data_IF_858271696488
#
_entry.id   IF_858271696488
#
_cell.length_a   1.000
_cell.length_b   1.000
_cell.length_c   1.000
_cell.angle_alpha   90.00
_cell.angle_beta   90.00
_cell.angle_gamma   90.00
#
_symmetry.space_group_name_H-M   'P 1'
#
loop_
_entity.id
_entity.type
_entity.pdbx_description
1 polymer ?
#
# COMPACT_ATOMS: atom_id res chain seq x y z
N UNK A 1 0.16 3.30 15.57
CA UNK A 1 0.45 2.17 14.38
C UNK A 1 0.92 2.61 12.92
N UNK A 2 0.10 3.53 12.43
CA UNK A 2 0.53 3.91 11.21
C UNK A 2 1.80 4.87 10.91
N UNK A 3 2.51 5.67 12.04
CA UNK A 3 3.70 5.87 11.96
C UNK A 3 4.79 4.69 11.82
N UNK A 4 4.80 3.44 12.68
CA UNK A 4 5.74 2.06 12.26
C UNK A 4 5.55 2.29 10.82
N UNK A 5 4.04 1.75 10.10
CA UNK A 5 4.63 1.31 8.72
C UNK A 5 5.28 2.32 7.71
N UNK A 6 4.58 3.60 7.90
CA UNK A 6 5.74 4.74 7.14
C UNK A 6 7.10 4.84 7.45
N UNK A 7 7.62 4.69 8.43
CA UNK A 7 8.47 4.78 9.03
C UNK A 7 9.61 3.34 8.57
N UNK A 8 8.80 1.99 8.74
CA UNK A 8 9.50 0.92 7.80
C UNK A 8 9.53 1.21 6.77
N UNK A 9 8.65 1.68 5.91
CA UNK A 9 8.70 1.80 4.43
C UNK A 9 9.54 2.84 3.92
N UNK A 10 9.62 3.63 4.60
CA UNK A 10 10.83 5.21 4.45
C UNK A 10 12.49 4.92 4.48
N UNK A 11 12.47 3.57 5.92
CA UNK A 11 13.99 3.66 6.52
C UNK A 11 14.23 2.38 5.83
N UNK A 12 13.54 1.77 5.43
CA UNK A 12 14.00 0.07 5.30
C UNK A 12 15.46 -0.08 3.97
N UNK A 13 14.56 0.97 2.69
CA UNK A 13 15.57 1.55 1.44
C UNK A 13 16.89 2.17 2.21
N UNK A 14 16.98 2.97 2.79
CA UNK A 14 17.83 3.83 3.66
C UNK A 14 19.11 2.43 4.63
N UNK A 15 18.34 1.70 4.89
CA UNK A 15 19.06 1.43 6.05
C UNK A 15 19.97 -0.16 5.27
N UNK A 16 19.13 -0.60 3.83
CA UNK A 16 19.60 -1.61 3.15
C UNK A 16 20.80 -1.16 2.82
N UNK A 17 20.59 0.16 2.18
CA UNK A 17 21.80 0.73 1.02
C UNK A 17 22.66 1.40 2.21
N UNK A 18 22.43 1.69 3.47
CA UNK A 18 23.76 2.00 4.32
C UNK A 18 24.30 0.90 4.87
N UNK A 19 24.04 -0.28 4.75
CA UNK A 19 24.59 -1.54 5.44
C UNK A 19 25.97 -2.15 3.87
N UNK A 20 25.32 -1.65 2.93
CA UNK A 20 26.16 -1.89 1.67
C UNK A 20 27.12 -1.22 1.81
N UNK A 21 27.66 0.18 2.82
CA UNK A 21 28.56 0.87 3.00
C UNK A 21 29.30 0.51 4.10
N UNK A 22 29.06 -0.85 4.76
CA UNK A 22 29.63 -1.15 5.91
C UNK A 22 31.02 -1.61 5.74
N UNK A 23 32.08 -1.27 6.17
CA UNK A 23 33.43 -2.09 5.80
C UNK A 23 33.48 -3.29 6.07
N UNK A 24 33.02 -3.55 7.28
CA UNK A 24 33.00 -5.12 7.17
C UNK A 24 31.55 -5.96 7.20
N UNK A 25 31.09 -5.56 5.84
CA UNK A 25 29.99 -6.35 5.42
C UNK A 25 30.64 -6.52 3.88
N UNK A 26 31.13 -5.55 2.93
CA UNK A 26 31.26 -5.63 2.02
C UNK A 26 31.72 -7.03 1.14
N UNK A 27 32.40 -7.87 1.88
CA UNK A 27 32.66 -9.34 1.42
C UNK A 27 31.30 -10.12 1.67
N UNK A 28 31.01 -9.60 2.43
CA UNK A 28 29.76 -10.80 2.48
C UNK A 28 28.53 -10.34 1.83
N UNK A 29 28.25 -8.86 1.38
CA UNK A 29 27.07 -7.94 0.49
C UNK A 29 27.86 -8.64 -0.60
N UNK A 30 28.77 -8.82 -1.12
CA UNK A 30 29.42 -8.53 -2.79
C UNK A 30 28.69 -10.37 -2.74
N UNK A 31 29.49 -11.15 -2.16
CA UNK A 31 29.06 -12.54 -2.21
C UNK A 31 27.25 -12.91 -2.06
N UNK A 32 26.44 -12.25 -1.48
CA UNK A 32 24.82 -12.42 -1.42
C UNK A 32 23.67 -11.96 -2.55
N UNK A 33 24.56 -10.47 -2.97
CA UNK A 33 23.97 -9.28 -4.07
C UNK A 33 23.65 -10.10 -4.85
N UNK A 34 24.58 -10.96 -6.10
CA UNK A 34 24.17 -11.75 -7.00
C UNK A 34 22.58 -12.43 -6.85
N UNK A 35 22.94 -13.32 -5.73
CA UNK A 35 21.55 -13.96 -5.30
C UNK A 35 20.35 -13.01 -5.20
N UNK A 36 20.50 -12.05 -3.69
CA UNK A 36 19.14 -11.27 -3.63
C UNK A 36 18.95 -10.32 -4.70
N UNK A 37 19.90 -9.11 -5.28
CA UNK A 37 19.01 -8.33 -5.69
C UNK A 37 19.27 -8.71 -7.33
N UNK A 38 19.99 -9.54 -7.59
CA UNK A 38 20.19 -10.51 -9.45
C UNK A 38 19.14 -11.54 -9.89
N UNK A 39 18.43 -12.35 -8.53
CA UNK A 39 17.81 -13.58 -9.10
C UNK A 39 16.21 -13.09 -9.04
N UNK A 40 15.90 -13.48 -10.21
CA UNK A 40 14.21 -13.20 -10.39
C UNK A 40 13.69 -14.30 -9.45
N UNK A 41 12.61 -13.40 -8.93
CA UNK A 41 11.69 -14.34 -8.01
C UNK A 41 11.04 -16.02 -8.93
N UNK A 42 11.00 -15.66 -9.90
CA UNK A 42 10.48 -17.05 -11.15
C UNK A 42 11.39 -17.19 -12.10
N UNK A 43 12.09 -18.18 -11.95
CA UNK A 43 12.91 -19.06 -13.18
C UNK A 43 13.59 -17.63 -13.71
N UNK A 44 13.38 -17.53 -15.49
CA UNK A 44 14.33 -16.77 -16.38
C UNK A 44 13.01 -15.13 -16.91
N UNK A 45 12.14 -15.09 -16.04
CA UNK A 45 11.01 -14.24 -15.92
C UNK A 45 11.75 -12.73 -15.67
N UNK A 46 13.13 -12.72 -15.72
CA UNK A 46 14.11 -11.38 -15.61
C UNK A 46 13.99 -10.26 -16.26
N UNK A 47 13.81 -10.63 -17.83
CA UNK A 47 13.58 -10.05 -18.67
C UNK A 47 12.34 -9.85 -19.84
N UNK A 48 11.31 -10.77 -19.17
CA UNK A 48 10.11 -11.57 -20.10
C UNK A 48 8.95 -10.96 -18.84
N UNK A 49 8.22 -10.51 -19.39
CA UNK A 49 7.11 -9.76 -18.91
C UNK A 49 6.06 -11.25 -18.09
N UNK A 50 5.75 -11.18 -16.85
CA UNK A 50 4.87 -12.19 -16.59
C UNK A 50 4.11 -12.73 -17.39
N UNK A 51 3.86 -13.94 -18.23
CA UNK A 51 2.73 -14.63 -18.29
C UNK A 51 1.28 -14.42 -18.00
N UNK A 52 0.15 -13.96 -19.10
CA UNK A 52 -0.93 -12.66 -18.75
C UNK A 52 -0.51 -11.42 -18.68
N UNK A 53 0.66 -10.62 -19.06
CA UNK A 53 1.01 -9.15 -18.95
C UNK A 53 0.86 -8.45 -17.58
N UNK A 54 1.07 -9.29 -16.22
CA UNK A 54 0.60 -9.00 -15.10
C UNK A 54 1.90 -7.77 -14.58
N UNK A 55 3.05 -8.16 -15.23
CA UNK A 55 3.93 -7.29 -15.29
C UNK A 55 5.34 -7.49 -14.96
N UNK A 56 6.55 -7.15 -14.37
CA UNK A 56 7.69 -7.37 -14.18
C UNK A 56 8.22 -8.01 -13.14
N UNK A 57 8.33 -9.44 -13.37
CA UNK A 57 8.47 -10.35 -12.03
C UNK A 57 9.40 -9.67 -10.77
N UNK A 58 9.09 -9.67 -10.04
CA UNK A 58 10.11 -9.23 -8.54
C UNK A 58 11.20 -9.92 -8.14
N UNK A 59 12.62 -9.09 -8.18
CA UNK A 59 13.89 -10.06 -7.37
C UNK A 59 13.55 -10.40 -6.32
N UNK A 60 14.18 -11.65 -5.41
CA UNK A 60 14.26 -11.65 -4.28
C UNK A 60 13.83 -10.81 -3.31
N UNK A 61 14.97 -9.63 -3.79
CA UNK A 61 15.23 -8.57 -2.73
C UNK A 61 14.08 -7.78 -2.80
N UNK A 62 13.17 -7.48 -4.10
CA UNK A 62 12.05 -7.16 -4.47
C UNK A 62 10.81 -7.85 -3.32
N UNK A 63 10.64 -8.40 -3.55
CA UNK A 63 9.94 -9.39 -2.99
C UNK A 63 10.13 -9.80 -1.47
N UNK A 64 11.01 -9.76 -0.91
CA UNK A 64 11.17 -9.73 0.65
C UNK A 64 10.92 -8.75 1.41
N UNK A 65 11.21 -7.31 0.47
CA UNK A 65 10.63 -5.84 0.90
C UNK A 65 9.04 -5.89 0.89
N UNK A 66 8.80 -6.53 -0.46
CA UNK A 66 6.93 -6.59 -0.45
C UNK A 66 6.83 -7.29 0.89
N UNK A 67 6.79 -8.44 0.67
CA UNK A 67 6.65 -9.64 1.86
C UNK A 67 6.91 -9.60 3.33
N UNK A 68 7.58 -8.16 3.93
CA UNK A 68 7.55 -7.62 4.74
C UNK A 68 6.87 -6.39 5.13
N UNK A 69 6.66 -5.69 4.45
CA UNK A 69 5.38 -4.78 4.20
C UNK A 69 4.10 -5.50 4.29
N UNK A 70 3.43 -6.25 3.75
CA UNK A 70 2.11 -7.24 3.59
C UNK A 70 2.35 -7.99 4.90
N UNK A 71 3.67 -8.41 5.50
CA UNK A 71 3.44 -9.02 6.75
C UNK A 71 2.72 -7.27 8.36
N UNK A 72 3.68 -7.00 7.95
CA UNK A 72 3.14 -5.57 8.48
C UNK A 72 2.35 -4.98 8.93
N UNK A 73 1.48 -4.87 7.72
CA UNK A 73 0.45 -4.54 7.76
C UNK A 73 -0.92 -5.66 7.61
N UNK A 74 -0.27 -6.88 7.83
CA UNK A 74 -1.37 -7.52 8.29
C UNK A 74 -1.25 -8.19 10.01
N UNK A 75 -0.47 -7.28 10.55
CA UNK A 75 -0.27 -7.47 12.13
C UNK A 75 0.07 -6.32 12.52
N UNK A 76 0.03 -4.90 11.68
CA UNK A 76 -0.64 -3.83 12.49
C UNK A 76 -2.24 -3.72 12.29
N UNK A 77 -2.69 -4.22 11.45
CA UNK A 77 -4.30 -4.32 11.07
C UNK A 77 -4.84 -5.19 12.09
N UNK A 78 -4.03 -6.53 12.77
CA UNK A 78 -4.89 -7.87 12.91
C UNK A 78 -4.81 -7.77 14.65
N UNK A 79 -3.82 -7.62 15.12
CA UNK A 79 -2.91 -7.64 16.19
C UNK A 79 -3.75 -6.90 17.47
N UNK A 80 -3.97 -7.66 18.83
CA UNK A 80 -4.49 -7.25 20.01
C UNK A 80 -5.67 -6.48 20.17
N UNK A 81 -6.49 -7.08 19.39
CA UNK A 81 -8.13 -6.39 19.59
C UNK A 81 -8.87 -6.49 21.18
N UNK A 82 -8.84 -5.57 22.00
CA UNK A 82 -9.12 -5.93 23.10
C UNK A 82 -10.36 -5.59 23.40
N UNK A 83 -11.22 -6.88 23.66
CA UNK A 83 -13.12 -6.96 23.66
C UNK A 83 -13.22 -6.92 25.21
N UNK A 84 -13.19 -5.99 26.13
CA UNK A 84 -14.02 -6.33 27.21
C UNK A 84 -15.56 -5.96 27.16
N UNK A 85 -16.50 -6.70 27.57
CA UNK A 85 -17.88 -6.29 27.61
C UNK A 85 -18.42 -6.62 28.77
N UNK A 86 -19.32 -5.76 29.73
CA UNK A 86 -20.36 -4.87 28.85
C UNK A 86 -18.99 -3.54 29.22
N UNK A 87 -19.27 -2.52 28.21
CA UNK A 87 -18.78 -1.44 27.94
C UNK A 87 -19.65 -0.02 27.57
N UNK A 88 -18.94 1.02 27.72
CA UNK A 88 -20.31 2.15 27.75
C UNK A 88 -20.43 2.42 26.51
N UNK A 89 -19.77 2.24 25.21
CA UNK A 89 -20.00 2.57 24.19
C UNK A 89 -20.59 2.07 23.20
N UNK A 90 -20.39 0.84 23.05
CA UNK A 90 -20.53 -0.24 21.95
C UNK A 90 -21.50 -1.32 22.77
N UNK A 91 -23.04 -2.08 22.04
CA UNK A 91 -23.57 -2.17 22.52
C UNK A 91 -23.84 -3.96 22.65
N UNK A 92 -22.77 -4.51 21.42
CA UNK A 92 -21.95 -5.54 21.33
C UNK A 92 -20.75 -5.68 20.93
N UNK A 93 -19.88 -6.66 21.37
CA UNK A 93 -18.66 -7.12 20.81
C UNK A 93 -18.44 -7.02 19.37
N UNK A 94 -19.59 -7.43 18.41
CA UNK A 94 -19.46 -7.07 16.95
C UNK A 94 -18.96 -5.95 16.40
N UNK A 95 -19.88 -4.86 17.05
CA UNK A 95 -19.89 -3.82 16.69
C UNK A 95 -18.51 -2.49 16.53
N UNK A 96 -17.83 -3.01 18.38
CA UNK A 96 -16.43 -3.12 19.06
C UNK A 96 -15.21 -3.28 18.06
N UNK A 97 -15.57 -4.39 17.69
CA UNK A 97 -14.48 -5.01 16.60
C UNK A 97 -14.79 -4.25 15.41
N UNK A 98 -15.58 -4.27 14.54
CA UNK A 98 -15.77 -3.19 13.56
C UNK A 98 -15.17 -2.47 13.59
N UNK A 99 -15.78 -1.36 14.83
CA UNK A 99 -14.71 -0.08 14.96
C UNK A 99 -13.40 0.09 14.92
N UNK A 100 -12.83 -0.92 15.86
CA UNK A 100 -11.23 -1.41 15.36
C UNK A 100 -10.63 -1.57 14.31
N UNK A 101 -11.41 -2.07 13.75
CA UNK A 101 -10.83 -2.72 12.16
C UNK A 101 -11.03 -1.07 10.99
N UNK A 102 -12.57 -0.43 11.63
CA UNK A 102 -12.26 0.73 10.87
C UNK A 102 -11.10 1.99 11.10
N UNK A 103 -10.70 2.02 12.32
CA UNK A 103 -9.90 2.93 12.71
C UNK A 103 -8.25 2.06 12.33
N UNK A 104 -7.99 1.02 12.20
CA UNK A 104 -6.74 0.71 11.77
C UNK A 104 -6.48 0.65 10.41
N UNK A 105 -7.14 0.43 9.67
CA UNK A 105 -7.84 0.02 7.58
C UNK A 105 -7.97 1.41 7.37
N UNK A 106 -8.28 2.44 8.02
CA UNK A 106 -8.25 4.58 7.82
C UNK A 106 -6.75 4.38 8.42
N UNK A 107 -5.95 4.46 9.59
CA UNK A 107 -5.24 4.95 9.47
C UNK A 107 -3.54 4.25 9.21
N UNK A 108 -3.76 2.77 9.15
CA UNK A 108 -2.86 2.36 8.02
C UNK A 108 -2.83 3.07 6.24
N UNK A 109 -3.99 3.15 5.74
CA UNK A 109 -4.01 4.07 4.37
C UNK A 109 -3.81 4.88 4.47
N UNK A 110 -4.03 5.93 5.46
CA UNK A 110 -3.61 7.00 5.51
C UNK A 110 -2.01 7.04 5.37
N UNK A 111 -1.24 6.43 6.51
CA UNK A 111 0.06 6.07 6.56
C UNK A 111 1.06 5.68 5.03
N UNK A 112 0.42 4.94 4.23
CA UNK A 112 0.64 3.93 3.31
C UNK A 112 0.82 5.24 1.79
N UNK A 113 -0.32 6.44 1.78
CA UNK A 113 -0.24 7.53 1.12
C UNK A 113 1.12 7.97 0.55
N UNK A 114 1.54 8.49 1.61
CA UNK A 114 2.67 9.21 1.33
C UNK A 114 3.87 8.58 0.56
N UNK A 115 4.07 7.05 0.75
CA UNK A 115 4.54 6.39 0.46
C UNK A 115 4.43 5.48 -1.10
N UNK A 116 3.10 5.59 -1.46
CA UNK A 116 2.42 5.59 -2.72
C UNK A 116 3.23 6.98 -3.44
N UNK A 117 2.65 7.69 -3.10
CA UNK A 117 3.11 9.19 -3.73
C UNK A 117 4.81 9.18 -3.88
N UNK A 118 5.30 8.78 -2.86
CA UNK A 118 6.74 9.08 -3.10
C UNK A 118 7.16 8.05 -4.09
N UNK A 119 7.35 6.89 -4.06
CA UNK A 119 7.65 6.13 -4.90
C UNK A 119 7.07 5.74 -6.31
N UNK A 120 6.29 7.14 -6.75
CA UNK A 120 5.53 7.07 -8.30
C UNK A 120 6.89 8.19 -8.58
N UNK A 121 7.35 8.80 -7.49
CA UNK A 121 8.48 10.41 -8.48
C UNK A 121 9.66 10.15 -9.10
N UNK A 122 10.00 10.71 -10.11
CA UNK A 122 10.76 10.28 -11.34
C UNK A 122 12.33 10.82 -9.89
N UNK A 123 12.04 11.89 -9.53
CA UNK A 123 12.99 12.49 -8.56
C UNK A 123 12.81 13.05 -7.28
N UNK A 124 13.19 12.83 -6.31
CA UNK A 124 12.93 12.18 -4.52
C UNK A 124 13.98 12.50 -4.37
N UNK A 125 14.16 12.75 -2.86
CA UNK A 125 15.06 12.32 -1.57
C UNK A 125 15.82 11.27 -1.69
N UNK A 126 14.48 10.19 -1.54
CA UNK A 126 14.28 8.83 -0.82
C UNK A 126 15.24 7.97 -2.08
N UNK A 127 14.83 8.49 -3.65
CA UNK A 127 15.67 7.50 -4.66
C UNK A 127 16.87 8.26 -4.67
N UNK A 128 17.58 9.25 -4.36
CA UNK A 128 18.54 9.82 -4.18
C UNK A 128 19.73 8.97 -2.99
N UNK A 129 19.19 8.98 -1.90
CA UNK A 129 19.74 8.27 -0.57
C UNK A 129 19.86 6.85 -0.74
N UNK A 130 18.46 6.82 -1.09
CA UNK A 130 18.93 4.89 -1.48
C UNK A 130 20.18 4.41 -2.70
N UNK A 131 19.82 5.11 -3.37
CA UNK A 131 20.75 4.95 -4.97
C UNK A 131 19.97 3.89 -5.28
N UNK A 132 18.48 3.68 -5.36
CA UNK A 132 17.87 2.58 -6.00
C UNK A 132 17.57 2.77 -7.51
N UNK A 133 17.30 2.08 -8.46
CA UNK A 133 16.67 3.07 -10.08
C UNK A 133 15.06 3.38 -9.55
N UNK A 134 14.62 3.88 -10.67
CA UNK A 134 13.12 4.14 -10.49
C UNK A 134 12.39 3.08 -10.84
N UNK A 135 12.75 2.40 -11.48
CA UNK A 135 11.86 0.77 -12.02
C UNK A 135 11.61 -0.03 -10.61
N UNK A 136 12.51 0.32 -9.93
CA UNK A 136 12.32 -0.50 -8.47
C UNK A 136 11.34 0.62 -7.54
N UNK A 137 11.22 1.75 -7.90
CA UNK A 137 10.35 2.46 -7.38
C UNK A 137 9.56 2.51 -7.37
N UNK A 138 8.82 2.33 -9.09
CA UNK A 138 8.08 1.84 -9.47
C UNK A 138 7.23 0.62 -9.35
N UNK A 139 8.34 -0.12 -9.22
CA UNK A 139 7.78 -1.70 -8.78
C UNK A 139 7.13 -1.63 -7.48
N UNK A 140 7.61 -1.04 -6.40
CA UNK A 140 7.23 -0.67 -4.71
C UNK A 140 5.67 0.29 -4.92
N UNK A 141 6.07 1.03 -5.66
CA UNK A 141 4.83 1.74 -5.94
C UNK A 141 3.12 1.19 -5.98
N UNK A 142 3.44 0.39 -7.54
CA UNK A 142 2.15 -0.64 -7.55
C UNK A 142 1.83 -1.85 -6.29
N UNK A 143 2.69 -2.19 -5.72
CA UNK A 143 2.76 -3.51 -4.50
C UNK A 143 2.35 -2.57 -3.24
N UNK A 144 2.89 -1.39 -2.91
CA UNK A 144 2.42 -0.79 -1.68
C UNK A 144 0.90 -0.04 -2.35
N UNK A 145 0.62 0.72 -3.53
CA UNK A 145 -0.84 0.72 -3.55
C UNK A 145 -1.84 0.14 -4.10
N UNK A 146 -1.25 -1.29 -3.89
CA UNK A 146 -3.01 -2.50 -3.93
C UNK A 146 -2.72 -2.74 -2.38
N UNK A 147 -1.65 -2.64 -1.66
CA UNK A 147 -2.15 -2.79 0.08
C UNK A 147 -2.64 -1.21 0.02
N UNK A 148 -3.00 -0.24 0.09
CA UNK A 148 -3.27 0.61 0.38
C UNK A 148 -4.83 0.39 0.40
N UNK A 149 -5.13 0.41 -1.05
CA UNK A 149 -5.87 -0.11 -1.90
C UNK A 149 -7.04 -1.08 -1.25
N UNK A 150 -6.43 -2.09 -0.70
CA UNK A 150 -7.21 -3.13 0.04
C UNK A 150 -7.90 -2.62 1.36
N UNK A 151 -6.84 -1.83 2.10
CA UNK A 151 -7.12 -1.17 3.25
C UNK A 151 -8.00 -0.44 2.99
N UNK A 152 -8.61 0.73 2.50
CA UNK A 152 -9.07 1.26 1.97
C UNK A 152 -10.53 0.45 1.72
N UNK A 153 -10.67 -0.65 0.55
CA UNK A 153 -11.74 -1.15 0.51
C UNK A 153 -11.80 -1.77 2.08
N UNK A 154 -11.39 -2.55 2.67
CA UNK A 154 -11.55 -3.19 3.70
C UNK A 154 -12.12 -2.23 4.73
N UNK A 155 -11.48 -1.11 4.89
CA UNK A 155 -12.48 0.06 5.41
C UNK A 155 -13.75 0.52 5.20
N UNK A 156 -14.05 0.73 3.97
CA UNK A 156 -15.07 1.19 3.79
C UNK A 156 -16.48 0.01 3.80
N UNK A 157 -15.75 -1.43 3.66
CA UNK A 157 -17.13 -2.52 3.99
C UNK A 157 -17.51 -2.45 5.12
N UNK A 158 -16.18 -2.49 5.92
CA UNK A 158 -16.27 -2.33 7.56
C UNK A 158 -16.92 -1.05 8.36
N UNK A 159 -17.06 0.07 7.10
CA UNK A 159 -17.85 0.84 8.08
C UNK A 159 -19.45 0.70 7.34
N UNK A 160 -19.47 0.69 6.24
CA UNK A 160 -20.52 -0.02 5.67
C UNK A 160 -21.82 -0.60 6.37
N UNK A 161 -20.97 -1.67 7.35
CA UNK A 161 -21.12 -3.07 7.84
C UNK A 161 -21.99 -2.11 9.28
N UNK A 162 -20.46 -1.80 9.91
CA UNK A 162 -21.48 -1.18 11.42
C UNK A 162 -22.02 0.00 11.11
N UNK A 163 -22.33 0.70 10.36
CA UNK A 163 -23.53 1.63 9.89
C UNK A 163 -24.99 0.77 9.31
N UNK A 164 -25.03 0.19 8.80
CA UNK A 164 -25.92 -0.69 8.63
C UNK A 164 -26.50 -1.62 10.18
N UNK A 165 -25.26 -1.69 10.71
CA UNK A 165 -25.70 -3.06 12.11
C UNK A 165 -26.14 -1.56 12.72
N UNK A 166 -26.10 -0.19 13.35
CA UNK A 166 -26.50 0.13 14.10
C UNK A 166 -27.69 1.01 13.32
N UNK A 167 -28.49 0.90 12.49
CA UNK A 167 -29.68 1.36 11.56
C UNK A 167 -29.63 3.04 11.28
N UNK A 168 -27.95 3.40 11.15
CA UNK A 168 -27.96 4.79 11.33
C UNK A 168 -27.29 5.05 9.80
N UNK A 169 -27.32 4.24 8.81
CA UNK A 169 -26.63 4.39 7.23
C UNK A 169 -27.26 5.34 6.20
N UNK A 170 -28.89 5.29 6.47
CA UNK A 170 -30.12 6.63 5.93
C UNK A 170 -29.49 7.67 6.59
N UNK A 171 -28.87 8.07 7.59
CA UNK A 171 -28.20 9.55 8.15
C UNK A 171 -26.99 9.88 7.80
N UNK A 172 -26.37 8.43 7.52
CA UNK A 172 -24.75 8.86 7.35
C UNK A 172 -24.73 9.20 6.07
N UNK A 173 -25.66 8.49 5.16
CA UNK A 173 -25.65 8.51 3.43
C UNK A 173 -25.37 10.24 3.21
N UNK A 174 -25.78 10.83 3.73
CA UNK A 174 -26.26 12.28 3.34
C UNK A 174 -25.09 13.06 4.00
N UNK A 175 -23.95 12.54 4.53
CA UNK A 175 -22.93 13.64 5.43
C UNK A 175 -22.31 13.84 4.63
N UNK A 176 -21.39 14.99 4.27
CA UNK A 176 -20.23 15.11 3.46
C UNK A 176 -18.86 14.37 3.27
N UNK A 177 -18.84 13.70 5.24
CA UNK A 177 -17.86 13.16 4.70
C UNK A 177 -17.90 11.47 4.28
N UNK A 178 -19.07 11.04 4.38
CA UNK A 178 -19.16 9.66 4.01
C UNK A 178 -19.73 9.53 2.35
N UNK A 179 -20.21 11.06 1.59
CA UNK A 179 -20.13 10.88 0.46
C UNK A 179 -18.77 10.90 -0.34
N UNK A 180 -17.20 12.00 0.33
CA UNK A 180 -16.40 11.71 -0.27
C UNK A 180 -15.71 10.36 0.24
N UNK A 181 -15.72 9.64 1.47
CA UNK A 181 -15.31 8.46 1.56
C UNK A 181 -15.80 7.47 0.26
N UNK A 182 -17.11 7.66 0.04
CA UNK A 182 -17.13 6.86 -0.96
C UNK A 182 -16.64 7.01 -2.99
N UNK A 183 -16.65 8.18 -2.67
CA UNK A 183 -16.03 8.94 -3.70
C UNK A 183 -14.55 8.71 -3.77
N UNK A 184 -13.87 8.67 -2.61
CA UNK A 184 -12.53 7.84 -2.57
C UNK A 184 -12.29 6.44 -3.33
N UNK A 185 -12.88 5.83 -2.30
CA UNK A 185 -13.22 3.94 -2.43
C UNK A 185 -13.14 3.58 -3.92
N UNK A 186 -14.39 4.17 -4.60
CA UNK A 186 -14.59 3.97 -6.00
C UNK A 186 -13.43 4.43 -7.30
N UNK A 187 -12.54 6.04 -6.92
CA UNK A 187 -11.65 5.98 -7.28
C UNK A 187 -10.36 5.49 -7.17
N UNK A 188 -9.95 4.97 -5.81
CA UNK A 188 -8.57 4.17 -5.71
C UNK A 188 -8.91 2.58 -6.67
N UNK A 189 -10.53 2.20 -6.66
CA UNK A 189 -10.72 0.70 -7.36
C UNK A 189 -10.59 1.19 -8.91
N UNK A 190 -10.88 2.21 -9.20
CA UNK A 190 -11.01 2.20 -10.91
C UNK A 190 -9.59 2.85 -11.05
N UNK A 191 -8.66 3.62 -10.04
CA UNK A 191 -7.22 3.41 -10.65
C UNK A 191 -6.70 2.05 -10.13
N UNK A 192 -6.51 1.23 -9.56
CA UNK A 192 -6.44 -0.04 -9.64
C UNK A 192 -6.67 -0.80 -10.65
N UNK A 193 -7.94 -0.57 -11.31
CA UNK A 193 -8.39 -1.41 -12.52
C UNK A 193 -7.35 -0.82 -13.94
N UNK A 194 -7.76 0.35 -13.78
CA UNK A 194 -6.98 1.27 -15.57
C UNK A 194 -5.45 0.96 -15.07
N UNK A 195 -5.05 0.78 -14.05
CA UNK A 195 -3.43 0.49 -14.12
C UNK A 195 -3.04 -0.89 -14.26
N UNK A 196 -3.66 -1.87 -14.93
CA UNK A 196 -3.56 -2.65 -15.75
C UNK A 196 -2.56 -2.72 -16.86
N UNK A 197 -1.67 -3.68 -16.74
CA UNK A 197 -0.67 -3.34 -17.90
C UNK A 197 -1.73 -3.41 -19.38
N UNK A 198 -2.23 -4.42 -19.41
CA UNK A 198 -3.33 -4.18 -20.80
C UNK A 198 -4.21 -2.71 -21.16
N UNK A 199 -4.86 -1.73 -20.59
CA UNK A 199 -5.10 -0.53 -20.48
C UNK A 199 -4.17 0.17 -20.64
N UNK A 200 -2.79 0.11 -19.92
CA UNK A 200 -1.75 1.41 -20.08
C UNK A 200 -1.34 0.91 -21.03
N UNK A 201 -0.84 -0.19 -22.06
CA UNK A 201 -0.52 -0.63 -23.31
C UNK A 201 -1.28 0.65 -24.53
N UNK A 202 -2.66 0.45 -24.23
CA UNK A 202 -3.56 1.08 -25.13
C UNK A 202 -3.32 2.62 -25.43
N UNK A 203 -3.12 3.35 -24.47
CA UNK A 203 -3.15 5.08 -24.08
C UNK A 203 -2.43 5.39 -22.88
N UNK A 204 -0.86 5.47 -23.07
CA UNK A 204 0.03 5.43 -21.61
C UNK A 204 -0.18 7.08 -20.97
N UNK A 205 -0.67 8.22 -22.13
CA UNK A 205 -1.03 9.64 -21.51
C UNK A 205 -2.57 9.44 -20.94
N UNK A 206 -3.13 8.95 -21.79
CA UNK A 206 -4.40 9.22 -21.27
C UNK A 206 -4.43 8.52 -19.87
N UNK A 207 -3.90 7.60 -19.28
CA UNK A 207 -3.56 6.74 -18.20
C UNK A 207 -2.99 7.68 -17.24
N UNK A 208 -2.35 8.16 -17.61
CA UNK A 208 -1.31 9.11 -16.82
C UNK A 208 -2.02 10.26 -16.23
N UNK A 209 -2.57 10.86 -16.95
CA UNK A 209 -3.19 12.37 -16.50
C UNK A 209 -4.36 11.90 -15.99
N UNK A 210 -5.47 10.77 -16.10
CA UNK A 210 -6.93 10.60 -15.34
C UNK A 210 -6.31 9.75 -14.21
N UNK A 211 -5.01 9.05 -14.15
CA UNK A 211 -4.71 8.53 -12.75
C UNK A 211 -4.10 9.51 -11.84
N UNK A 212 -3.23 10.44 -12.60
CA UNK A 212 -2.97 12.08 -11.51
C UNK A 212 -4.31 12.41 -11.23
N UNK A 213 -4.97 12.64 -11.74
CA UNK A 213 -6.54 13.28 -11.20
C UNK A 213 -7.16 12.75 -10.43
N UNK A 214 -7.32 11.49 -10.53
CA UNK A 214 -7.93 10.39 -9.88
C UNK A 214 -6.95 10.63 -8.30
N UNK A 215 -5.52 10.39 -8.21
CA UNK A 215 -5.38 10.09 -7.03
C UNK A 215 -4.90 11.69 -6.32
N UNK A 216 -5.29 12.90 -6.96
CA UNK A 216 -5.97 14.03 -6.28
C UNK A 216 -6.86 14.16 -5.73
N UNK A 217 -8.28 13.92 -6.58
CA UNK A 217 -9.34 13.84 -5.64
C UNK A 217 -9.27 13.00 -4.52
N UNK A 218 -8.21 11.74 -4.43
CA UNK A 218 -8.65 10.54 -3.52
C UNK A 218 -7.60 11.24 -2.23
N UNK A 219 -6.71 11.91 -2.35
CA UNK A 219 -5.90 12.98 -1.26
C UNK A 219 -7.03 13.54 -0.46
N UNK A 220 -7.73 14.33 -1.55
CA UNK A 220 -8.66 15.92 -1.38
C UNK A 220 -10.38 15.15 -0.50
N UNK A 221 -10.60 13.96 -0.78
CA UNK A 221 -11.63 12.86 -0.44
C UNK A 221 -11.37 12.70 1.43
N UNK A 222 -9.82 12.04 1.37
CA UNK A 222 -9.69 11.57 2.48
C UNK A 222 -9.21 12.48 3.42
#
# INVERSE_FOLDING_TARGET
MGIIILVAGFATPLLLTAVGYLPFMSSITDKVRPYIAWQSLIGTYRVRPLEYLIGITPSIGHASYIAFMIILNVILTAVNYKSAQPNGWFSSQYQKILEYIIIRTGTLGFALAPLVILFAGRNNVLLWLSNWSHSTFMLLHRWIARIFGLQAIIHSITALALYVNNGTDSEELSLPYWIWGCVATVAVVIMLVASNLYVRRQSYEVFLVIHILLAVFVIASC
#
